data_IF_403206083064
#
_entry.id   IF_403206083064
#
_cell.length_a   1.000
_cell.length_b   1.000
_cell.length_c   1.000
_cell.angle_alpha   90.00
_cell.angle_beta   90.00
_cell.angle_gamma   90.00
#
_symmetry.space_group_name_H-M   'P 1'
#
loop_
_entity.id
_entity.type
_entity.pdbx_description
1 polymer ?
#
# COMPACT_ATOMS: atom_id res chain seq x y z
N UNK A 1 9.56 -33.05 -17.07
CA UNK A 1 8.67 -33.45 -15.63
C UNK A 1 7.59 -32.90 -15.44
N UNK A 2 6.44 -33.49 -15.92
CA UNK A 2 5.24 -32.98 -16.46
C UNK A 2 4.54 -32.90 -15.18
N UNK A 3 3.40 -32.18 -15.22
CA UNK A 3 2.51 -31.70 -14.32
C UNK A 3 1.72 -33.20 -13.43
N UNK A 4 1.93 -33.90 -13.99
CA UNK A 4 1.67 -34.94 -13.14
C UNK A 4 1.83 -36.12 -11.79
N UNK A 5 2.98 -35.42 -11.75
CA UNK A 5 3.78 -35.56 -10.24
C UNK A 5 3.15 -34.91 -9.02
N UNK A 6 3.23 -33.47 -9.92
CA UNK A 6 2.80 -32.43 -8.37
C UNK A 6 1.32 -32.70 -7.59
N UNK A 7 0.29 -33.29 -8.73
CA UNK A 7 -0.69 -33.56 -8.04
C UNK A 7 -1.05 -34.65 -6.95
N UNK A 8 0.23 -35.50 -7.13
CA UNK A 8 -0.18 -37.17 -5.98
C UNK A 8 0.14 -36.74 -4.38
N UNK A 9 0.16 -35.29 -4.37
CA UNK A 9 0.97 -35.02 -2.76
C UNK A 9 -0.79 -34.52 -2.08
N UNK A 10 -1.10 -34.83 -1.11
CA UNK A 10 -2.40 -34.09 -0.29
C UNK A 10 -1.41 -33.75 0.93
N UNK A 11 -1.92 -33.11 1.25
CA UNK A 11 -2.08 -32.30 2.60
C UNK A 11 -2.30 -33.58 3.29
N UNK A 12 -1.54 -33.78 4.79
CA UNK A 12 -2.08 -34.97 5.67
C UNK A 12 -3.89 -34.18 6.30
N UNK A 13 -4.45 -35.21 7.36
CA UNK A 13 -5.63 -35.04 7.39
C UNK A 13 -5.22 -33.41 8.56
N UNK A 14 -4.39 -34.01 9.43
CA UNK A 14 -4.19 -32.95 10.60
C UNK A 14 -3.87 -31.63 10.15
N UNK A 15 -3.49 -31.53 8.85
CA UNK A 15 -3.26 -29.71 8.08
C UNK A 15 -4.67 -29.81 7.46
N UNK A 16 -5.22 -30.74 6.49
CA UNK A 16 -6.40 -30.33 5.96
C UNK A 16 -7.61 -30.16 6.74
N UNK A 17 -7.86 -30.82 8.21
CA UNK A 17 -8.95 -31.35 8.32
C UNK A 17 -9.65 -29.97 9.53
N UNK A 18 -9.17 -28.68 9.38
CA UNK A 18 -9.80 -27.86 9.83
C UNK A 18 -9.98 -26.91 8.44
N UNK A 19 -9.64 -27.04 7.38
CA UNK A 19 -9.51 -26.17 6.19
C UNK A 19 -11.13 -25.40 6.26
N UNK A 20 -10.91 -24.21 5.80
CA UNK A 20 -12.40 -23.65 5.60
C UNK A 20 -12.92 -23.98 3.82
N UNK A 21 -13.64 -24.46 3.87
CA UNK A 21 -14.15 -24.82 1.98
C UNK A 21 -14.40 -23.14 1.62
N UNK A 22 -13.92 -23.17 0.51
CA UNK A 22 -14.72 -21.96 -0.22
C UNK A 22 -15.68 -22.10 -1.19
N UNK A 23 -16.26 -21.03 -1.68
CA UNK A 23 -16.98 -21.18 -3.25
C UNK A 23 -16.52 -21.78 -4.39
N UNK A 24 -15.05 -21.28 -4.69
CA UNK A 24 -13.78 -21.63 -5.53
C UNK A 24 -13.09 -23.37 -5.65
N UNK A 25 -13.39 -23.64 -4.03
CA UNK A 25 -12.98 -24.90 -3.92
C UNK A 25 -14.02 -26.01 -3.45
N UNK A 26 -14.94 -25.75 -3.55
CA UNK A 26 -16.21 -26.32 -2.59
C UNK A 26 -16.47 -27.61 -3.72
N UNK A 27 -16.01 -27.86 -5.32
CA UNK A 27 -15.78 -28.78 -6.17
C UNK A 27 -15.16 -29.54 -6.28
N UNK A 28 -13.69 -29.42 -5.30
CA UNK A 28 -12.70 -29.91 -5.18
C UNK A 28 -12.80 -31.69 -4.21
N UNK A 29 -13.03 -32.67 -4.57
CA UNK A 29 -13.05 -34.10 -4.15
C UNK A 29 -11.30 -34.30 -3.44
N UNK A 30 -10.33 -33.55 -3.82
CA UNK A 30 -8.95 -33.09 -2.92
C UNK A 30 -8.10 -32.07 -3.27
N UNK A 31 -7.27 -31.79 -2.10
CA UNK A 31 -6.60 -30.94 -2.02
C UNK A 31 -5.15 -31.11 -2.51
N UNK A 32 -4.19 -30.87 -3.87
CA UNK A 32 -3.18 -31.32 -4.01
C UNK A 32 -2.54 -30.19 -3.75
N UNK A 33 -1.11 -30.84 -3.48
CA UNK A 33 -0.12 -29.97 -3.20
C UNK A 33 0.68 -29.59 -4.29
N UNK A 34 0.76 -27.93 -4.70
CA UNK A 34 1.75 -27.77 -6.13
C UNK A 34 3.02 -27.69 -5.00
N UNK A 35 4.35 -28.66 -5.85
CA UNK A 35 5.86 -28.37 -5.10
C UNK A 35 6.31 -27.39 -5.64
N UNK A 36 6.79 -26.28 -5.18
CA UNK A 36 7.83 -25.23 -5.38
C UNK A 36 8.79 -25.57 -6.89
N UNK A 37 8.53 -24.68 -7.73
CA UNK A 37 9.94 -24.87 -9.02
C UNK A 37 10.93 -24.43 -8.34
N UNK A 38 11.00 -23.56 -7.82
CA UNK A 38 12.00 -22.74 -7.21
C UNK A 38 12.80 -23.03 -5.51
N UNK A 39 13.94 -23.28 -6.03
CA UNK A 39 14.73 -23.42 -4.32
C UNK A 39 14.89 -23.11 -3.23
N UNK A 40 14.57 -23.60 -2.22
CA UNK A 40 14.68 -22.70 -0.94
C UNK A 40 16.01 -23.40 -0.32
N UNK A 41 16.94 -22.47 0.50
CA UNK A 41 17.95 -22.66 1.53
C UNK A 41 17.86 -21.93 2.87
N UNK A 42 18.46 -22.14 3.63
CA UNK A 42 18.72 -21.12 5.09
C UNK A 42 19.44 -19.83 4.65
N UNK A 43 19.26 -19.37 4.92
CA UNK A 43 20.09 -18.21 5.18
C UNK A 43 20.35 -17.50 6.51
N UNK A 44 20.91 -16.39 6.63
CA UNK A 44 21.77 -15.69 7.98
C UNK A 44 22.04 -16.60 8.78
N UNK A 45 21.90 -15.95 10.05
CA UNK A 45 22.68 -16.58 11.59
C UNK A 45 21.19 -17.16 11.70
N UNK A 46 19.58 -16.69 11.89
CA UNK A 46 18.43 -16.49 12.04
C UNK A 46 18.47 -18.25 11.32
N UNK A 47 18.98 -18.85 10.05
CA UNK A 47 18.32 -19.80 9.38
C UNK A 47 17.07 -19.52 8.82
N UNK A 48 17.03 -18.33 8.44
CA UNK A 48 15.66 -18.26 7.78
C UNK A 48 15.29 -18.70 6.28
N UNK A 49 14.48 -19.85 6.11
CA UNK A 49 13.98 -20.12 5.05
C UNK A 49 13.52 -19.09 3.94
N UNK A 50 14.59 -18.84 2.76
CA UNK A 50 14.54 -18.24 1.35
C UNK A 50 14.55 -18.56 0.55
N UNK A 51 13.71 -18.03 -0.76
CA UNK A 51 13.36 -19.01 -1.98
C UNK A 51 14.58 -18.42 -2.62
N UNK A 52 15.11 -18.54 -3.81
CA UNK A 52 16.26 -18.01 -4.94
C UNK A 52 15.84 -16.72 -5.55
N UNK A 53 14.21 -17.08 -5.57
CA UNK A 53 13.96 -15.67 -6.40
C UNK A 53 14.06 -14.76 -5.58
N UNK A 54 14.79 -14.35 -4.12
CA UNK A 54 14.75 -13.78 -3.31
C UNK A 54 16.45 -13.02 -3.09
N UNK A 55 17.15 -13.18 -4.05
CA UNK A 55 19.11 -12.66 -4.17
C UNK A 55 19.20 -12.01 -3.00
N UNK A 56 18.38 -10.47 -2.93
CA UNK A 56 19.12 -9.29 -2.18
C UNK A 56 18.25 -9.70 -0.85
N UNK A 57 16.86 -9.92 -0.85
CA UNK A 57 16.45 -9.95 1.00
C UNK A 57 16.81 -11.32 1.53
N UNK A 58 17.59 -12.41 0.76
CA UNK A 58 18.49 -13.34 1.53
C UNK A 58 19.98 -12.90 2.26
N UNK A 59 20.36 -11.20 1.61
CA UNK A 59 21.30 -10.92 2.40
C UNK A 59 21.27 -10.29 3.52
N UNK A 60 20.00 -9.88 3.78
CA UNK A 60 19.79 -9.04 5.34
C UNK A 60 18.43 -9.69 5.78
N UNK A 61 18.42 -11.44 6.05
CA UNK A 61 17.89 -12.20 6.26
C UNK A 61 18.04 -11.76 8.16
N UNK A 62 19.24 -11.26 8.38
CA UNK A 62 19.07 -11.16 9.71
C UNK A 62 18.68 -9.81 10.46
N UNK A 63 18.57 -8.82 9.67
CA UNK A 63 17.51 -7.66 9.82
C UNK A 63 15.79 -8.10 9.79
N UNK A 64 15.58 -8.99 9.51
CA UNK A 64 13.98 -9.42 9.16
C UNK A 64 13.09 -9.85 10.18
N UNK A 65 12.16 -9.74 10.46
CA UNK A 65 11.43 -10.13 11.36
C UNK A 65 10.11 -10.87 10.42
N UNK A 66 10.32 -12.41 10.51
CA UNK A 66 9.69 -13.42 9.52
C UNK A 66 8.11 -13.80 10.33
N UNK A 67 7.08 -13.23 10.06
CA UNK A 67 5.70 -13.92 11.27
C UNK A 67 4.98 -14.31 10.24
N UNK A 68 5.36 -16.21 10.42
CA UNK A 68 4.74 -17.28 9.95
C UNK A 68 3.50 -17.55 10.15
N UNK A 69 2.68 -17.28 11.27
CA UNK A 69 1.90 -17.53 11.93
C UNK A 69 0.71 -16.26 11.66
N UNK A 70 0.84 -15.73 10.46
CA UNK A 70 -0.17 -14.61 10.30
C UNK A 70 -1.47 -15.34 9.49
N UNK A 71 -2.51 -14.93 9.97
CA UNK A 71 -4.19 -14.98 9.84
C UNK A 71 -5.04 -14.39 9.37
N UNK A 72 -5.86 -14.98 8.61
CA UNK A 72 -6.99 -13.50 8.02
C UNK A 72 -8.18 -14.71 7.82
N UNK A 73 -9.55 -14.51 8.03
CA UNK A 73 -10.66 -14.68 7.98
C UNK A 73 -11.44 -14.57 6.94
N UNK A 74 -10.58 -13.35 5.73
CA UNK A 74 -11.23 -12.84 4.63
C UNK A 74 -11.30 -13.64 3.40
N UNK A 75 -12.12 -14.14 3.02
CA UNK A 75 -12.20 -14.83 1.87
C UNK A 75 -12.06 -14.85 0.76
N UNK A 76 -12.13 -13.18 0.05
CA UNK A 76 -11.89 -12.76 -0.92
C UNK A 76 -10.88 -11.75 -1.30
N UNK A 77 -10.52 -11.06 -2.04
CA UNK A 77 -9.14 -10.34 -2.48
C UNK A 77 -9.24 -8.95 -1.53
N UNK A 78 -10.50 -8.66 -2.08
CA UNK A 78 -10.99 -6.88 -1.61
C UNK A 78 -11.04 -6.84 -0.25
N UNK A 79 -11.64 -7.67 0.51
CA UNK A 79 -11.37 -7.47 2.31
C UNK A 79 -10.65 -7.61 2.80
N UNK A 80 -9.59 -8.95 2.22
CA UNK A 80 -8.39 -9.21 2.49
C UNK A 80 -7.12 -8.08 2.56
N UNK A 81 -7.51 -7.16 1.44
CA UNK A 81 -6.94 -6.47 1.35
C UNK A 81 -6.62 -5.25 2.10
N UNK A 82 -7.56 -5.22 2.04
CA UNK A 82 -8.17 -3.69 2.81
C UNK A 82 -8.04 -4.00 4.24
N UNK A 83 -8.43 -5.76 5.07
CA UNK A 83 -8.06 -5.79 6.38
C UNK A 83 -6.65 -5.70 6.43
N UNK A 84 -5.83 -6.38 5.89
CA UNK A 84 -4.15 -6.11 5.79
C UNK A 84 -3.48 -4.72 5.98
N UNK A 85 -4.34 -3.88 5.38
CA UNK A 85 -3.99 -2.28 4.81
C UNK A 85 -4.26 -1.71 6.14
N UNK A 86 -5.63 -1.62 6.64
CA UNK A 86 -6.20 -1.12 8.08
C UNK A 86 -6.63 -1.70 8.90
N UNK A 87 -6.07 -2.99 9.26
CA UNK A 87 -6.94 -3.61 10.12
C UNK A 87 -8.24 -3.68 10.33
N UNK A 88 -9.03 -3.65 9.26
CA UNK A 88 -10.21 -3.99 9.62
C UNK A 88 -10.94 -4.77 7.74
N UNK A 89 -12.08 -5.45 7.83
CA UNK A 89 -12.09 -5.90 6.29
C UNK A 89 -13.47 -4.73 5.73
N UNK A 90 -13.84 -3.53 6.52
CA UNK A 90 -14.58 -2.71 6.29
C UNK A 90 -13.65 -1.60 6.14
N UNK A 91 -14.18 -0.93 4.82
CA UNK A 91 -13.38 0.61 4.39
C UNK A 91 -13.61 1.47 5.37
N UNK A 92 -13.14 2.92 5.93
CA UNK A 92 -13.08 3.79 6.39
C UNK A 92 -11.92 4.50 7.51
N UNK A 93 -11.14 3.06 7.84
CA UNK A 93 -10.07 3.09 8.89
C UNK A 93 -8.59 3.69 8.19
N UNK A 94 -7.63 4.52 9.03
CA UNK A 94 -6.20 4.81 8.31
C UNK A 94 -5.82 3.44 7.82
N UNK A 95 -4.76 3.50 6.40
CA UNK A 95 -3.94 2.75 6.42
C UNK A 95 -2.74 2.43 6.92
N UNK A 96 -2.33 1.40 7.34
CA UNK A 96 -0.67 1.25 7.90
C UNK A 96 0.23 2.52 7.60
N UNK A 97 0.38 3.03 6.35
CA UNK A 97 1.27 3.97 6.17
C UNK A 97 0.70 5.44 6.76
N UNK A 98 -0.13 5.81 6.82
CA UNK A 98 -1.23 7.03 7.30
C UNK A 98 -0.87 6.67 8.63
N UNK A 99 -1.14 5.85 9.43
CA UNK A 99 -0.54 5.40 10.97
C UNK A 99 1.07 5.41 11.08
N UNK A 100 1.69 5.77 10.03
CA UNK A 100 2.88 5.33 10.56
C UNK A 100 3.82 6.76 10.72
N UNK A 101 2.84 7.75 9.46
CA UNK A 101 3.10 8.97 8.68
C UNK A 101 2.40 9.98 9.83
N UNK A 102 1.41 9.41 10.77
CA UNK A 102 0.66 10.31 11.49
C UNK A 102 1.45 10.07 13.45
N UNK A 103 2.62 8.82 13.65
CA UNK A 103 2.98 8.21 14.07
C UNK A 103 4.57 8.69 14.64
N UNK A 104 5.35 8.88 13.52
CA UNK A 104 6.31 8.61 13.57
C UNK A 104 6.94 10.54 12.55
N UNK A 105 5.91 10.74 11.75
CA UNK A 105 6.49 11.58 11.05
C UNK A 105 7.02 11.77 10.02
N UNK A 106 7.79 12.79 9.39
CA UNK A 106 8.54 12.57 8.37
C UNK A 106 9.92 13.81 8.68
N UNK A 107 10.83 13.29 8.29
CA UNK A 107 11.75 14.26 8.65
C UNK A 107 12.19 15.68 7.68
N UNK A 108 11.29 14.68 6.46
CA UNK A 108 11.24 15.82 4.71
C UNK A 108 9.97 16.74 4.65
N UNK A 109 10.26 17.87 4.92
CA UNK A 109 8.74 19.00 4.54
C UNK A 109 8.56 18.89 3.82
N UNK A 110 9.29 18.60 2.44
CA UNK A 110 9.19 18.71 0.63
C UNK A 110 8.58 18.08 0.04
N UNK A 111 8.19 16.02 0.56
CA UNK A 111 8.22 15.46 -0.29
C UNK A 111 6.94 14.79 0.57
N UNK A 112 5.95 13.75 -0.21
CA UNK A 112 4.65 13.12 0.97
C UNK A 112 6.04 12.12 1.70
N UNK A 113 5.57 12.41 2.88
CA UNK A 113 5.43 11.10 4.26
C UNK A 113 5.40 9.43 3.82
N UNK A 114 4.73 9.59 3.11
CA UNK A 114 4.00 8.23 2.33
C UNK A 114 3.34 8.47 1.07
N UNK A 115 4.60 7.79 0.23
CA UNK A 115 4.60 7.46 -1.19
C UNK A 115 3.77 6.08 -1.49
N UNK A 116 2.87 5.56 -2.44
CA UNK A 116 2.36 4.42 -2.78
C UNK A 116 2.94 4.48 -4.36
N UNK A 117 3.61 3.23 -4.55
CA UNK A 117 3.78 2.80 -6.03
C UNK A 117 2.85 1.57 -6.21
N UNK A 118 2.18 1.54 -7.17
CA UNK A 118 1.03 0.53 -7.85
C UNK A 118 1.31 -0.50 -9.17
N UNK A 119 2.10 -2.07 -8.94
CA UNK A 119 1.97 -2.21 -9.70
C UNK A 119 1.18 -2.81 -10.83
N UNK A 120 0.34 -2.62 -11.51
CA UNK A 120 -0.83 -3.16 -12.15
C UNK A 120 -0.29 -4.57 -13.22
N UNK A 121 -1.47 -5.53 -12.03
CA UNK A 121 -1.15 -6.97 -12.71
C UNK A 121 -2.32 -7.02 -13.94
N UNK A 122 -1.67 -7.76 -14.94
CA UNK A 122 -2.97 -8.07 -16.01
C UNK A 122 -4.64 -8.41 -15.66
N UNK A 123 -4.46 -9.56 -14.61
CA UNK A 123 -5.70 -9.71 -13.87
C UNK A 123 -6.10 -8.78 -12.86
N UNK A 124 -5.84 -7.89 -12.41
CA UNK A 124 -6.76 -6.82 -11.98
C UNK A 124 -7.07 -7.52 -10.10
N UNK A 125 -5.74 -7.36 -9.71
CA UNK A 125 -6.11 -7.53 -8.17
C UNK A 125 -6.97 -6.31 -7.90
N UNK A 126 -7.84 -6.13 -7.03
CA UNK A 126 -8.15 -4.84 -6.10
C UNK A 126 -7.22 -3.77 -5.80
N UNK A 127 -6.80 -3.13 -5.94
CA UNK A 127 -5.93 -1.82 -5.78
C UNK A 127 -7.09 -0.86 -5.80
N UNK A 128 -7.51 -0.43 -4.54
CA UNK A 128 -8.66 1.10 -4.24
C UNK A 128 -7.83 1.89 -3.62
N UNK A 129 -7.87 2.88 -3.73
CA UNK A 129 -7.26 4.04 -2.84
C UNK A 129 -7.48 4.35 -1.59
N UNK A 130 -8.73 3.15 -0.64
CA UNK A 130 -8.41 2.74 0.70
C UNK A 130 -7.55 2.72 1.52
N UNK A 131 -6.87 1.73 0.59
CA UNK A 131 -5.79 0.91 0.56
C UNK A 131 -4.44 1.73 0.88
N UNK A 132 -4.72 3.12 0.80
CA UNK A 132 -3.77 3.91 1.03
C UNK A 132 -4.43 5.29 1.85
N UNK A 133 -5.85 5.26 2.17
CA UNK A 133 -6.14 6.68 3.07
C UNK A 133 -6.06 6.56 3.85
N UNK A 134 -6.40 8.20 4.47
CA UNK A 134 -6.51 8.13 5.52
C UNK A 134 -7.19 7.73 6.25
N UNK A 135 -8.26 7.29 6.16
CA UNK A 135 -9.18 7.35 7.17
C UNK A 135 -10.03 8.15 7.62
N UNK A 136 -9.97 8.15 9.02
CA UNK A 136 -10.53 8.94 10.01
C UNK A 136 -9.53 10.35 10.30
N UNK A 137 -7.89 10.35 10.25
CA UNK A 137 -7.09 11.19 10.21
C UNK A 137 -7.06 11.98 9.65
N UNK A 138 -6.57 13.37 9.34
CA UNK A 138 -6.30 13.98 8.51
C UNK A 138 -5.61 14.20 7.26
N UNK A 139 -5.96 14.46 6.44
CA UNK A 139 -5.81 14.27 5.03
C UNK A 139 -4.34 14.37 4.75
N UNK A 140 -3.47 14.82 5.68
CA UNK A 140 -2.49 15.19 5.07
C UNK A 140 -1.71 13.92 5.57
N UNK A 141 -2.40 12.79 6.03
CA UNK A 141 -1.10 11.69 5.93
C UNK A 141 -1.79 10.67 5.05
N UNK A 142 -2.61 11.04 3.95
CA UNK A 142 -2.70 9.98 3.08
C UNK A 142 -2.17 9.42 2.42
N UNK A 143 -1.61 8.45 1.96
CA UNK A 143 -0.50 7.77 0.89
C UNK A 143 -0.75 8.85 -0.59
N UNK A 144 0.57 9.16 -1.09
CA UNK A 144 0.56 9.56 -2.65
C UNK A 144 0.73 8.78 -3.20
N UNK A 145 0.17 9.00 -4.53
CA UNK A 145 0.28 7.54 -5.69
C UNK A 145 0.94 8.35 -6.67
N UNK A 146 2.05 7.72 -6.68
CA UNK A 146 3.53 7.87 -8.24
C UNK A 146 2.85 6.60 -9.17
N UNK A 147 3.42 7.63 -10.16
CA UNK A 147 3.08 6.62 -11.38
C UNK A 147 4.58 6.61 -11.99
N UNK A 148 4.83 5.10 -12.52
CA UNK A 148 5.60 5.30 -13.72
C UNK A 148 5.47 6.32 -15.18
N UNK A 149 6.08 6.95 -15.49
CA UNK A 149 6.24 7.77 -16.76
C UNK A 149 7.06 8.81 -16.37
N UNK A 150 6.71 9.80 -17.21
CA UNK A 150 7.19 11.60 -16.93
C UNK A 150 6.48 12.28 -16.09
N UNK A 151 5.61 11.76 -15.51
CA UNK A 151 4.57 12.54 -14.89
C UNK A 151 4.30 11.64 -13.70
N UNK A 152 5.15 11.80 -12.21
CA UNK A 152 5.02 10.37 -11.60
C UNK A 152 3.95 10.94 -10.60
N UNK A 153 3.43 12.04 -10.70
CA UNK A 153 2.39 13.20 -9.86
C UNK A 153 1.48 13.58 -11.13
N UNK A 154 0.10 13.25 -10.64
CA UNK A 154 -0.71 14.35 -11.81
C UNK A 154 -1.14 15.50 -11.68
N UNK A 155 -0.99 16.55 -12.08
CA UNK A 155 -1.31 18.09 -12.30
C UNK A 155 -1.08 18.76 -11.41
N UNK A 156 0.31 18.11 -11.34
CA UNK A 156 1.80 19.04 -11.00
C UNK A 156 1.95 20.41 -12.02
N UNK A 157 2.50 20.00 -13.39
CA UNK A 157 2.41 20.49 -14.82
C UNK A 157 0.87 21.93 -14.78
N UNK A 158 1.84 22.91 -15.30
CA UNK A 158 0.16 24.50 -15.32
C UNK A 158 -0.51 24.07 -16.62
N UNK A 159 -1.44 24.15 -16.52
CA UNK A 159 -2.10 23.85 -17.67
C UNK A 159 -1.79 24.64 -18.74
N UNK A 160 -2.08 25.14 -19.96
CA UNK A 160 -1.82 25.36 -21.18
C UNK A 160 -2.10 27.44 -21.05
N UNK A 161 -1.51 28.17 -20.80
CA UNK A 161 -1.66 29.55 -21.05
C UNK A 161 -1.57 30.23 -19.34
N UNK A 162 -1.22 29.14 -17.97
CA UNK A 162 -0.85 29.68 -16.85
C UNK A 162 0.84 29.61 -16.52
N UNK A 163 1.24 30.80 -16.69
CA UNK A 163 2.71 31.05 -16.40
C UNK A 163 3.33 30.40 -14.93
N UNK A 164 4.37 30.10 -14.40
CA UNK A 164 4.55 30.01 -13.00
C UNK A 164 4.12 30.74 -11.98
N UNK A 165 4.53 31.75 -12.19
CA UNK A 165 4.16 32.96 -11.81
C UNK A 165 2.51 33.21 -11.66
N UNK A 166 1.60 33.27 -12.22
CA UNK A 166 0.41 33.45 -12.43
C UNK A 166 -0.45 31.87 -10.84
N UNK A 167 0.48 30.94 -11.44
CA UNK A 167 0.11 30.02 -10.77
C UNK A 167 0.52 30.15 -9.17
N UNK A 168 1.52 30.65 -8.99
CA UNK A 168 2.09 30.90 -7.55
C UNK A 168 1.15 32.11 -7.00
N UNK A 169 0.85 32.98 -7.82
CA UNK A 169 -0.57 34.00 -7.51
C UNK A 169 -1.54 33.75 -6.88
N UNK A 170 -2.29 32.68 -7.78
CA UNK A 170 -3.10 31.47 -7.21
C UNK A 170 -3.32 31.07 -6.27
N UNK A 171 -2.02 30.31 -5.87
CA UNK A 171 -1.88 29.69 -4.60
C UNK A 171 -1.73 30.39 -3.28
N UNK A 172 -1.09 31.66 -3.81
CA UNK A 172 -1.33 32.49 -2.80
C UNK A 172 -2.78 33.36 -2.01
N UNK A 173 -3.43 33.40 -3.44
CA UNK A 173 -4.69 33.62 -3.09
C UNK A 173 -5.36 33.03 -2.46
N UNK A 174 -5.32 31.54 -2.50
CA UNK A 174 -6.11 30.36 -2.09
C UNK A 174 -6.00 30.03 -0.89
N UNK A 175 -4.67 30.29 -0.44
CA UNK A 175 -3.85 29.94 0.99
C UNK A 175 -4.53 31.43 1.68
N UNK A 176 -4.42 32.74 1.35
CA UNK A 176 -5.19 33.81 1.85
C UNK A 176 -6.90 33.34 2.58
N UNK A 177 -7.76 32.92 1.80
CA UNK A 177 -8.83 32.94 1.54
C UNK A 177 -9.06 31.69 2.80
N UNK A 178 -8.15 30.89 2.51
CA UNK A 178 -8.49 29.63 3.52
C UNK A 178 -7.92 29.68 5.25
N UNK A 179 -6.84 30.68 5.12
CA UNK A 179 -6.29 31.28 6.53
C UNK A 179 -7.64 32.08 7.19
N UNK A 180 -8.26 32.86 6.12
CA UNK A 180 -9.03 34.05 6.61
C UNK A 180 -10.36 32.68 7.37
N UNK A 181 -10.98 31.35 6.36
CA UNK A 181 -11.80 30.44 6.78
C UNK A 181 -11.27 29.91 7.91
N UNK A 182 -10.22 29.53 8.13
CA UNK A 182 -9.20 28.77 9.44
C UNK A 182 -9.90 29.77 10.80
N UNK A 183 -9.94 30.91 10.46
CA UNK A 183 -9.79 31.73 11.86
C UNK A 183 -11.40 31.96 11.88
N UNK A 184 -12.42 32.00 10.86
CA UNK A 184 -13.46 31.91 11.59
C UNK A 184 -14.59 30.47 11.80
N UNK A 185 -13.86 29.34 11.49
CA UNK A 185 -14.78 27.80 11.32
C UNK A 185 -13.75 26.73 12.43
N UNK A 186 -12.19 27.22 12.42
CA UNK A 186 -11.45 26.81 13.40
C UNK A 186 -11.41 25.28 12.40
N UNK A 187 -11.52 24.94 11.75
CA UNK A 187 -11.49 23.56 10.73
C UNK A 187 -10.08 23.05 10.55
N UNK A 188 -9.09 22.01 11.63
CA UNK A 188 -8.06 21.52 11.17
C UNK A 188 -7.74 21.37 9.58
N UNK A 189 -8.29 20.46 8.85
CA UNK A 189 -8.65 20.23 7.74
C UNK A 189 -7.99 21.77 6.33
N UNK A 190 -8.62 22.50 7.12
CA UNK A 190 -8.32 23.67 6.30
C UNK A 190 -6.55 23.79 6.24
N UNK A 191 -6.17 23.74 7.37
CA UNK A 191 -4.50 23.60 7.39
C UNK A 191 -3.81 22.82 6.56
N UNK A 192 -4.95 21.71 6.65
CA UNK A 192 -4.39 20.41 5.77
C UNK A 192 -3.73 20.72 4.45
N UNK A 193 -5.10 21.18 3.84
CA UNK A 193 -4.84 21.47 2.46
C UNK A 193 -3.94 22.60 2.21
N UNK A 194 -3.85 23.78 2.93
CA UNK A 194 -2.72 24.54 2.63
C UNK A 194 -1.60 24.06 2.20
N UNK A 195 -1.29 22.81 3.69
CA UNK A 195 -0.61 22.39 3.37
C UNK A 195 0.12 21.36 2.34
N UNK A 196 -1.02 20.78 1.84
CA UNK A 196 -0.67 19.94 0.54
C UNK A 196 -0.38 20.87 -0.73
N UNK A 197 -1.01 22.07 -0.83
CA UNK A 197 -0.70 22.80 -1.90
C UNK A 197 0.45 23.58 -2.06
N UNK A 198 0.68 23.46 -0.91
CA UNK A 198 2.62 24.42 -0.51
C UNK A 198 3.58 23.06 -1.01
N UNK A 199 3.27 21.57 -0.45
CA UNK A 199 4.16 20.23 -1.27
C UNK A 199 3.86 20.32 -2.28
N UNK A 200 2.46 20.58 -3.21
CA UNK A 200 2.70 20.56 -4.66
C UNK A 200 3.54 21.34 -5.45
N UNK A 201 3.40 22.87 -4.64
CA UNK A 201 4.02 23.38 -5.28
C UNK A 201 5.79 22.90 -5.06
N UNK A 202 6.27 22.32 -4.05
CA UNK A 202 7.67 22.11 -3.88
C UNK A 202 8.07 20.97 -5.21
N UNK A 203 6.85 19.98 -5.10
CA UNK A 203 7.25 18.83 -6.01
C UNK A 203 7.48 19.41 -7.25
N UNK A 204 7.21 20.46 -8.01
CA UNK A 204 7.41 21.11 -9.11
C UNK A 204 8.40 21.07 -9.37
N UNK A 205 9.64 21.96 -8.90
CA UNK A 205 10.77 22.19 -8.68
C UNK A 205 11.74 20.96 -8.46
N UNK A 206 11.59 20.03 -8.58
CA UNK A 206 11.96 19.02 -7.91
C UNK A 206 12.21 18.14 -9.43
#
# INVERSE_FOLDING_TARGET
>A
RGLGDVYKRQLPESVSGGQRLTGMTAGQNSFPLAGSHFKFKQHGKSGAWLSDLMPYTSKISDELCFIKSMHTEAINHDPAVTFIQTGSQLPGRPSIGSWLSYGLGSDNKNLPGFVVLITKDKYGQPLYSRSWGNGFLPSQYQGVQFRSGKNPVLYLDNPPGVSKKLREEQLDFLSKIQKSKYSDIGDPEILSRISQYEMALSLIHI
#
